data_IF_082518826294
#
_entry.id   IF_082518826294
#
_cell.length_a   1.000
_cell.length_b   1.000
_cell.length_c   1.000
_cell.angle_alpha   90.00
_cell.angle_beta   90.00
_cell.angle_gamma   90.00
#
_symmetry.space_group_name_H-M   'P 1'
#
loop_
_entity.id
_entity.type
_entity.pdbx_description
1 polymer ?
#
# COMPACT_ATOMS: atom_id res chain seq x y z
N UNK A 1 0.83 -23.26 7.58
CA UNK A 1 0.31 -22.25 8.53
C UNK A 1 -0.25 -21.27 7.66
N UNK A 2 -1.68 -20.99 8.02
CA UNK A 2 -2.04 -19.49 6.66
C UNK A 2 -1.87 -18.37 7.54
N UNK A 3 -1.56 -17.05 6.30
CA UNK A 3 -1.73 -16.08 7.04
C UNK A 3 -2.79 -15.32 6.24
N UNK A 4 -3.75 -14.60 7.56
CA UNK A 4 -4.57 -13.82 7.14
C UNK A 4 -4.14 -12.37 6.74
N UNK A 5 -4.60 -11.87 5.65
CA UNK A 5 -4.58 -10.50 5.03
C UNK A 5 -5.49 -9.76 5.52
N UNK A 6 -5.54 -8.55 6.11
CA UNK A 6 -6.53 -7.90 6.44
C UNK A 6 -6.23 -6.13 5.55
N UNK A 7 -7.16 -5.68 4.79
CA UNK A 7 -6.64 -4.31 3.85
C UNK A 7 -7.14 -3.17 4.91
N UNK A 8 -6.61 -2.42 5.07
CA UNK A 8 -7.26 -0.85 5.86
C UNK A 8 -6.83 0.45 4.77
N UNK A 9 -7.33 1.08 4.77
CA UNK A 9 -7.46 2.37 3.80
C UNK A 9 -7.14 3.16 4.95
N UNK A 10 -6.26 4.08 3.98
CA UNK A 10 -6.20 5.74 4.94
C UNK A 10 -7.52 6.10 4.58
N UNK A 11 -7.83 7.38 5.83
CA UNK A 11 -8.93 8.62 5.22
C UNK A 11 -9.56 8.69 3.83
N UNK A 12 -7.94 8.86 3.10
CA UNK A 12 -7.98 9.79 2.06
C UNK A 12 -8.02 8.61 0.84
N UNK A 13 -7.74 7.08 1.04
CA UNK A 13 -8.51 6.52 0.10
C UNK A 13 -9.52 5.93 0.33
N UNK A 14 -10.53 5.91 1.74
CA UNK A 14 -11.46 5.46 1.37
C UNK A 14 -12.46 6.04 0.85
N UNK A 15 -12.25 7.01 1.16
CA UNK A 15 -13.14 8.14 0.29
C UNK A 15 -13.01 7.92 -1.23
N UNK A 16 -12.39 7.21 -1.73
CA UNK A 16 -12.22 6.94 -3.51
C UNK A 16 -12.43 5.43 -3.36
N UNK A 17 -12.60 4.95 -2.11
CA UNK A 17 -13.11 3.44 -2.33
C UNK A 17 -14.71 3.28 -2.04
N UNK A 18 -15.32 4.69 -1.46
CA UNK A 18 -16.33 4.12 -0.71
C UNK A 18 -16.72 2.95 0.12
N UNK A 19 -17.97 2.54 0.39
CA UNK A 19 -18.62 1.56 1.79
C UNK A 19 -17.82 0.28 1.30
N UNK A 20 -16.76 -0.06 0.57
CA UNK A 20 -15.84 -1.03 -0.01
C UNK A 20 -14.60 -1.49 1.16
N UNK A 21 -14.96 -1.17 2.53
CA UNK A 21 -14.16 -0.95 3.83
C UNK A 21 -13.37 -1.73 4.74
N UNK A 22 -13.33 -3.44 3.39
CA UNK A 22 -12.40 -4.53 4.22
C UNK A 22 -12.21 -5.47 3.44
N UNK A 23 -11.23 -5.66 2.82
CA UNK A 23 -11.11 -7.39 2.21
C UNK A 23 -10.02 -8.04 3.00
N UNK A 24 -10.50 -9.39 3.15
CA UNK A 24 -9.67 -10.05 3.74
C UNK A 24 -9.09 -11.42 2.89
N UNK A 25 -7.91 -11.95 2.78
CA UNK A 25 -7.52 -12.87 1.99
C UNK A 25 -6.72 -13.69 2.83
N UNK A 26 -6.58 -15.17 2.79
CA UNK A 26 -5.56 -16.06 2.74
C UNK A 26 -4.73 -16.60 2.34
N UNK A 27 -3.33 -16.42 2.24
CA UNK A 27 -1.95 -16.98 1.35
C UNK A 27 -1.90 -18.16 1.98
N UNK A 28 -1.40 -19.39 1.22
CA UNK A 28 -0.43 -19.89 1.44
C UNK A 28 0.62 -19.79 1.31
N UNK A 29 1.70 -20.70 2.63
CA UNK A 29 3.35 -19.89 3.19
C UNK A 29 3.97 -19.91 1.49
N UNK A 30 4.49 -19.00 1.60
CA UNK A 30 5.83 -18.79 1.17
C UNK A 30 5.30 -17.64 0.01
N UNK A 31 4.02 -16.65 0.18
CA UNK A 31 3.51 -15.85 -0.75
C UNK A 31 4.49 -14.63 -0.32
N UNK A 32 5.13 -13.80 -1.04
CA UNK A 32 5.62 -12.38 -1.19
C UNK A 32 4.80 -11.88 -0.53
N UNK A 33 4.59 -10.95 0.59
CA UNK A 33 4.07 -9.79 0.81
C UNK A 33 4.58 -8.43 0.46
N UNK A 34 3.35 -7.47 0.27
CA UNK A 34 3.86 -6.44 -0.59
C UNK A 34 4.42 -5.53 1.18
N UNK A 35 5.66 -4.77 0.65
CA UNK A 35 6.41 -3.79 1.26
C UNK A 35 5.92 -2.21 1.81
N UNK A 36 6.53 -1.59 2.15
CA UNK A 36 5.80 -0.23 2.33
C UNK A 36 6.62 0.32 1.17
N UNK A 37 6.04 0.82 -0.01
CA UNK A 37 6.78 1.54 -0.88
C UNK A 37 5.88 0.86 -2.49
N UNK A 38 5.22 -0.55 -2.33
CA UNK A 38 5.47 -1.28 -2.97
C UNK A 38 3.32 -0.88 -3.34
N UNK A 39 3.37 -1.17 -5.03
CA UNK A 39 1.97 -0.69 -5.46
C UNK A 39 1.43 -2.33 -5.38
N UNK A 40 -0.22 -1.87 -5.23
CA UNK A 40 -0.85 -3.06 -5.01
C UNK A 40 -2.33 -3.03 -5.72
N UNK A 41 -2.76 -3.80 -6.80
CA UNK A 41 -4.15 -3.30 -7.46
C UNK A 41 -4.92 -4.58 -7.07
N UNK A 42 -5.85 -4.12 -6.39
CA UNK A 42 -7.03 -4.47 -6.01
C UNK A 42 -8.18 -5.05 -6.77
N UNK A 43 -8.49 -6.24 -7.45
CA UNK A 43 -9.13 -6.72 -8.38
C UNK A 43 -10.73 -6.51 -8.56
N UNK A 44 -11.17 -6.14 -7.52
CA UNK A 44 -12.32 -5.79 -6.84
C UNK A 44 -13.16 -4.09 -7.10
N UNK A 45 -12.09 -3.41 -7.16
CA UNK A 45 -11.74 -2.35 -7.26
C UNK A 45 -11.13 -1.74 -8.51
N UNK A 46 -10.56 -1.98 -9.58
CA UNK A 46 -9.86 -1.84 -10.66
C UNK A 46 -9.02 -0.32 -10.15
N UNK A 47 -8.40 -0.31 -9.17
CA UNK A 47 -7.86 1.38 -8.90
C UNK A 47 -6.00 0.40 -8.02
N UNK A 48 -5.60 0.75 -8.37
CA UNK A 48 -4.09 0.95 -7.70
C UNK A 48 -3.58 1.44 -6.56
N UNK A 49 -3.23 1.09 -5.54
CA UNK A 49 -3.06 1.91 -3.66
C UNK A 49 -1.33 1.45 -4.18
N UNK A 50 -0.78 2.47 -2.99
CA UNK A 50 0.76 2.88 -2.91
C UNK A 50 0.39 1.75 -0.99
N UNK A 51 1.07 0.64 -0.89
CA UNK A 51 1.39 0.45 0.78
C UNK A 51 1.89 1.49 1.78
N UNK A 52 1.24 1.93 1.66
CA UNK A 52 2.37 2.93 3.16
C UNK A 52 2.64 2.83 4.36
N UNK A 53 2.11 1.26 4.82
CA UNK A 53 2.60 0.57 5.90
C UNK A 53 2.30 -0.75 6.16
N UNK A 54 2.92 -1.77 6.76
CA UNK A 54 1.99 -3.12 7.34
C UNK A 54 2.71 -3.57 8.57
N UNK A 55 1.48 -3.99 9.23
CA UNK A 55 1.96 -4.87 10.89
C UNK A 55 1.65 -6.11 10.57
N UNK A 56 2.45 -6.41 10.93
CA UNK A 56 2.32 -8.53 11.90
C UNK A 56 1.57 -8.82 13.19
N UNK A 57 0.95 -9.36 13.08
CA UNK A 57 -0.01 -9.78 14.52
C UNK A 57 0.92 -11.47 14.37
N UNK A 58 1.51 -12.04 15.36
CA UNK A 58 1.49 -13.35 15.91
C UNK A 58 0.85 -13.92 17.02
N UNK A 59 0.08 -15.01 16.16
CA UNK A 59 -0.13 -15.28 17.51
C UNK A 59 -0.03 -16.92 17.64
N UNK A 60 -0.36 -17.90 18.65
CA UNK A 60 0.79 -19.07 19.12
C UNK A 60 0.36 -20.15 17.79
N UNK A 61 -0.57 -20.04 16.67
CA UNK A 61 -0.99 -20.79 15.93
C UNK A 61 -1.50 -20.37 14.11
N UNK A 62 -1.25 -18.69 14.52
CA UNK A 62 -1.37 -17.57 13.16
C UNK A 62 -0.64 -16.44 13.14
N UNK A 63 -0.77 -16.55 12.10
CA UNK A 63 0.46 -15.29 11.65
C UNK A 63 -1.15 -14.25 10.46
N UNK A 64 -1.12 -13.15 11.21
CA UNK A 64 -2.21 -12.27 10.13
C UNK A 64 -1.22 -10.74 10.09
N UNK A 65 -1.33 -10.09 9.05
CA UNK A 65 -0.72 -9.22 8.47
C UNK A 65 -1.64 -7.92 7.94
N UNK A 66 -1.66 -6.78 8.27
CA UNK A 66 -2.20 -5.80 8.17
C UNK A 66 -1.68 -4.98 6.95
N UNK A 67 -2.28 -4.87 5.83
CA UNK A 67 -1.43 -3.56 5.15
C UNK A 67 -2.23 -2.71 5.05
N UNK A 68 -1.92 -1.23 5.07
CA UNK A 68 -2.23 -0.23 5.24
C UNK A 68 -1.49 1.01 3.43
N UNK A 69 -3.44 1.12 3.03
CA UNK A 69 -2.75 1.46 1.58
C UNK A 69 -3.83 2.75 1.57
N UNK A 70 -3.06 3.68 0.41
CA UNK A 70 -3.41 5.09 0.52
C UNK A 70 -3.28 5.01 -1.37
N UNK A 71 -3.94 5.76 -1.77
CA UNK A 71 -4.28 6.44 -3.02
C UNK A 71 -2.17 6.59 -3.49
N UNK A 72 -1.91 6.08 -4.78
CA UNK A 72 -0.57 6.64 -5.29
C UNK A 72 -0.68 8.18 -5.86
N UNK A 73 0.53 8.67 -5.23
CA UNK A 73 0.55 10.08 -5.54
C UNK A 73 0.73 11.14 -6.27
N UNK A 74 -0.21 11.65 -6.79
CA UNK A 74 -0.48 12.48 -8.18
C UNK A 74 1.41 12.74 -8.68
N UNK A 75 0.90 12.25 -10.11
CA UNK A 75 2.64 12.38 -10.38
C UNK A 75 2.44 13.95 -10.85
N UNK A 76 1.77 15.20 -10.28
CA UNK A 76 1.94 16.17 -10.47
C UNK A 76 3.30 16.93 -9.12
N UNK A 77 3.58 15.30 -8.66
CA UNK A 77 4.86 15.54 -7.45
C UNK A 77 6.23 14.99 -7.76
N UNK A 78 6.29 15.01 -9.03
CA UNK A 78 7.51 14.75 -9.36
C UNK A 78 8.50 16.73 -9.69
N UNK A 79 8.70 16.93 -8.13
CA UNK A 79 9.50 18.58 -8.68
C UNK A 79 10.93 18.03 -8.59
N UNK A 80 11.25 17.28 -9.77
CA UNK A 80 12.44 17.00 -9.93
C UNK A 80 12.77 18.38 -11.11
N UNK A 81 13.38 19.45 -10.87
CA UNK A 81 13.74 20.94 -11.01
C UNK A 81 15.12 20.56 -11.83
N UNK A 82 15.54 20.20 -12.91
CA UNK A 82 16.29 20.02 -13.23
C UNK A 82 17.76 21.35 -13.42
N UNK A 83 16.97 22.52 -13.13
CA UNK A 83 17.34 24.12 -13.33
C UNK A 83 18.03 24.56 -12.13
N UNK A 84 18.10 23.61 -11.29
CA UNK A 84 18.54 23.69 -9.86
C UNK A 84 19.77 23.19 -9.28
N UNK A 85 20.62 22.37 -10.61
CA UNK A 85 22.18 22.22 -10.41
C UNK A 85 22.89 22.65 -11.19
N UNK A 86 22.47 23.94 -11.84
CA UNK A 86 23.35 24.34 -13.08
C UNK A 86 23.78 26.00 -12.37
N UNK A 87 23.34 26.81 -11.78
CA UNK A 87 23.76 27.72 -10.97
C UNK A 87 24.45 27.36 -9.71
N UNK A 88 25.58 26.96 -9.62
CA UNK A 88 26.61 27.64 -8.86
C UNK A 88 28.08 27.57 -9.54
N UNK A 89 28.13 28.21 -9.79
CA UNK A 89 29.63 28.70 -10.46
C UNK A 89 29.94 29.44 -11.84
N UNK A 90 29.20 30.87 -11.47
CA UNK A 90 29.95 32.04 -12.03
C UNK A 90 30.04 33.02 -11.33
#
# INVERSE_FOLDING_TARGET
MTTHITIEFTEHAAEAVGDQTSTSFSYDQGAHLPQPGDFVELENLNQTFLVIGRVFSLKTNTSAVKLVLDLPPADDQQGFDPESWGKSGE
#
